data_IF_050523053393
#
_entry.id   IF_050523053393
#
_cell.length_a   1.000
_cell.length_b   1.000
_cell.length_c   1.000
_cell.angle_alpha   90.00
_cell.angle_beta   90.00
_cell.angle_gamma   90.00
#
_symmetry.space_group_name_H-M   'P 1'
#
loop_
_entity.id
_entity.type
_entity.pdbx_description
1 polymer ?
#
# COMPACT_ATOMS: atom_id res chain seq x y z
N UNK A 1 15.47 10.75 11.49
CA UNK A 1 14.99 11.24 10.26
C UNK A 1 14.30 12.55 10.13
N UNK A 2 13.94 13.24 10.16
CA UNK A 2 13.57 13.98 10.14
C UNK A 2 14.38 14.93 10.38
N UNK A 3 15.08 15.31 10.71
CA UNK A 3 15.74 16.67 10.49
C UNK A 3 15.97 17.13 9.42
N UNK A 4 16.63 15.57 8.55
CA UNK A 4 17.13 16.21 7.11
C UNK A 4 15.40 17.19 6.01
N UNK A 5 14.21 16.23 7.04
CA UNK A 5 13.46 16.89 6.14
C UNK A 5 12.60 18.34 7.03
N UNK A 6 13.65 18.87 8.14
CA UNK A 6 13.53 20.32 8.19
C UNK A 6 14.35 21.60 6.89
N UNK A 7 14.85 21.17 5.78
CA UNK A 7 15.53 21.58 5.34
C UNK A 7 14.97 21.57 3.91
N UNK A 8 13.51 21.01 4.54
CA UNK A 8 12.97 20.99 2.70
C UNK A 8 11.67 21.39 3.03
N UNK A 9 11.29 22.59 4.11
CA UNK A 9 10.36 22.66 4.34
C UNK A 9 9.60 23.90 3.47
N UNK A 10 9.67 24.04 2.60
CA UNK A 10 9.62 25.08 1.25
C UNK A 10 9.06 23.77 0.54
N UNK A 11 8.88 22.19 0.37
CA UNK A 11 8.36 21.69 -0.35
C UNK A 11 7.32 20.74 0.03
N UNK A 12 6.25 19.79 -0.22
CA UNK A 12 5.13 19.20 0.21
C UNK A 12 5.15 18.20 -0.46
N UNK A 13 4.86 16.73 0.28
CA UNK A 13 4.77 15.76 -0.74
C UNK A 13 3.27 15.59 -0.97
N UNK A 14 2.53 14.89 -1.85
CA UNK A 14 1.00 14.56 -2.13
C UNK A 14 1.29 13.37 -2.79
N UNK A 15 0.29 12.64 -3.04
CA UNK A 15 -0.21 11.59 -3.70
C UNK A 15 -0.42 12.00 -5.24
N UNK A 16 0.24 11.17 -6.47
CA UNK A 16 0.06 11.70 -7.64
C UNK A 16 -1.69 12.04 -7.96
N UNK A 17 -2.17 12.82 -8.38
CA UNK A 17 -3.88 12.89 -8.32
C UNK A 17 -4.40 11.91 -9.51
N UNK A 18 -3.59 11.81 -11.17
CA UNK A 18 -3.50 11.05 -12.17
C UNK A 18 -3.38 9.77 -12.03
N UNK A 19 -2.78 8.87 -10.79
CA UNK A 19 -2.67 7.71 -10.11
C UNK A 19 -3.50 7.22 -9.45
N UNK A 20 -3.30 5.46 -9.28
CA UNK A 20 -3.84 4.97 -8.74
C UNK A 20 -2.75 4.11 -7.72
N UNK A 21 -3.59 4.28 -6.52
CA UNK A 21 -3.07 3.68 -5.79
C UNK A 21 -3.26 1.82 -5.69
N UNK A 22 -2.22 1.19 -5.59
CA UNK A 22 -2.58 -0.39 -6.08
C UNK A 22 -2.26 -1.56 -4.74
N UNK A 23 -2.93 -1.68 -4.32
CA UNK A 23 -3.03 -2.87 -3.26
C UNK A 23 -2.65 -3.87 -3.63
N UNK A 24 -2.27 -4.70 -2.67
CA UNK A 24 -1.73 -6.13 -2.82
C UNK A 24 -0.84 -6.61 -1.44
N UNK A 25 -1.42 -8.21 -1.43
CA UNK A 25 -1.24 -9.30 -0.55
C UNK A 25 -1.06 -10.73 -0.48
N UNK A 26 0.32 -11.17 0.23
CA UNK A 26 1.13 -12.29 0.01
C UNK A 26 0.40 -12.98 1.23
N UNK A 27 0.12 -14.32 0.78
CA UNK A 27 -0.10 -15.17 2.49
C UNK A 27 1.93 -15.94 2.98
N UNK A 28 2.05 -15.52 3.90
CA UNK A 28 3.10 -15.95 4.73
C UNK A 28 3.43 -17.20 4.51
N UNK A 29 2.44 -17.77 4.62
CA UNK A 29 2.70 -19.34 4.93
C UNK A 29 2.42 -20.23 3.71
N UNK A 30 2.05 -19.97 2.80
CA UNK A 30 1.66 -20.54 1.01
C UNK A 30 2.04 -19.68 0.23
N UNK A 31 1.78 -19.86 -1.13
CA UNK A 31 2.44 -19.00 -2.29
C UNK A 31 1.13 -18.52 -2.79
N UNK A 32 0.25 -18.30 -1.94
CA UNK A 32 -1.34 -17.22 -2.41
C UNK A 32 -0.92 -15.91 -2.23
N UNK A 33 -1.38 -15.42 -3.55
CA UNK A 33 -1.28 -14.13 -3.65
C UNK A 33 -2.98 -13.34 -3.82
N UNK A 34 -3.34 -12.43 -3.40
CA UNK A 34 -4.58 -11.58 -4.15
C UNK A 34 -4.40 -11.36 -5.12
N UNK A 35 -5.59 -10.65 -5.48
CA UNK A 35 -5.11 -10.33 -6.83
C UNK A 35 -5.19 -8.49 -6.36
N UNK A 36 -4.11 -8.01 -7.41
CA UNK A 36 -4.03 -6.70 -6.59
C UNK A 36 -5.00 -5.66 -7.14
N UNK A 37 -5.45 -4.86 -6.34
CA UNK A 37 -6.68 -4.03 -6.74
C UNK A 37 -5.98 -2.71 -6.57
N UNK A 38 -7.12 -1.62 -6.95
CA UNK A 38 -7.26 -0.47 -6.41
C UNK A 38 -7.65 0.32 -4.65
N UNK A 39 -8.42 -0.92 -5.04
CA UNK A 39 -9.22 -0.71 -3.50
C UNK A 39 -8.37 -1.85 -2.52
N UNK A 40 -8.29 -1.11 -0.85
CA UNK A 40 -7.58 -1.93 0.10
C UNK A 40 -8.61 -2.85 0.92
N UNK A 41 -9.99 -2.73 0.39
CA UNK A 41 -10.74 -3.35 1.15
C UNK A 41 -11.13 -4.71 0.45
N UNK A 42 -10.82 -4.44 -0.88
CA UNK A 42 -11.42 -5.82 -2.09
C UNK A 42 -9.90 -6.77 -1.97
N UNK A 43 -8.94 -6.04 -0.95
CA UNK A 43 -7.80 -7.17 -1.33
C UNK A 43 -7.75 -7.78 0.61
N UNK A 44 -8.42 -6.91 1.10
CA UNK A 44 -8.69 -7.42 2.63
C UNK A 44 -9.70 -8.89 2.73
N UNK A 45 -10.51 -8.64 1.71
CA UNK A 45 -11.89 -9.48 1.69
C UNK A 45 -11.02 -10.39 0.78
N UNK A 46 -10.06 -10.56 0.11
CA UNK A 46 -9.82 -11.63 -0.07
C UNK A 46 -8.77 -12.85 0.53
N UNK A 47 -8.04 -11.79 1.76
CA UNK A 47 -7.53 -12.10 2.45
C UNK A 47 -8.16 -12.89 3.66
N UNK A 48 -9.26 -12.50 3.85
CA UNK A 48 -10.29 -12.95 4.63
C UNK A 48 -10.88 -14.03 4.32
N UNK A 49 -11.15 -14.02 3.37
CA UNK A 49 -11.12 -15.60 2.43
C UNK A 49 -10.56 -16.78 2.48
N UNK A 50 -8.89 -16.26 2.08
CA UNK A 50 -8.45 -17.24 1.84
C UNK A 50 -8.05 -18.02 3.83
N UNK A 51 -8.25 -17.09 4.79
CA UNK A 51 -8.04 -17.53 5.91
C UNK A 51 -9.08 -18.24 6.35
N UNK A 52 -10.46 -17.73 5.93
CA UNK A 52 -11.70 -18.96 5.87
C UNK A 52 -11.49 -20.46 5.98
N UNK A 53 -10.35 -20.30 4.24
CA UNK A 53 -10.41 -21.70 3.62
C UNK A 53 -9.07 -22.33 4.50
N UNK A 54 -8.09 -21.59 4.56
CA UNK A 54 -6.80 -22.61 4.86
C UNK A 54 -6.46 -22.32 6.40
N UNK A 55 -7.19 -21.62 7.12
CA UNK A 55 -6.31 -20.94 8.40
C UNK A 55 -5.30 -20.48 8.31
N UNK A 56 -4.79 -19.95 7.29
CA UNK A 56 -3.37 -19.23 7.25
C UNK A 56 -3.71 -17.56 7.58
N UNK A 57 -3.63 -16.78 8.15
CA UNK A 57 -3.74 -15.74 8.89
C UNK A 57 -2.38 -14.45 9.09
N UNK A 58 -1.95 -14.82 8.72
CA UNK A 58 -0.99 -13.75 8.21
C UNK A 58 -0.20 -13.29 7.00
N UNK A 59 -0.19 -12.27 6.77
CA UNK A 59 -0.01 -11.72 5.11
C UNK A 59 0.74 -10.15 5.45
N UNK A 60 1.95 -10.24 4.07
CA UNK A 60 2.42 -9.20 3.37
C UNK A 60 1.76 -8.32 2.92
N UNK A 61 1.57 -7.15 3.50
CA UNK A 61 0.38 -6.15 2.59
C UNK A 61 1.23 -5.34 2.03
N UNK A 62 0.72 -4.70 0.68
CA UNK A 62 1.79 -3.67 -0.15
C UNK A 62 0.74 -2.80 -0.49
N UNK A 63 0.87 -1.25 -0.19
CA UNK A 63 0.19 -0.48 -1.10
C UNK A 63 1.34 0.61 -2.04
N UNK A 64 1.02 0.47 -3.35
CA UNK A 64 1.90 1.22 -4.36
C UNK A 64 1.45 2.17 -4.71
N UNK A 65 1.88 3.59 -4.65
CA UNK A 65 1.16 4.91 -4.96
C UNK A 65 2.39 5.84 -5.39
N UNK A 66 2.13 6.80 -6.48
CA UNK A 66 2.79 7.61 -7.53
C UNK A 66 2.60 8.83 -6.49
N UNK A 67 4.01 9.46 -5.79
CA UNK A 67 4.11 10.43 -4.91
C UNK A 67 4.83 11.73 -5.21
N UNK A 68 4.06 13.19 -5.61
CA UNK A 68 4.67 14.48 -6.22
C UNK A 68 4.94 15.10 -5.05
N UNK A 69 6.20 15.46 -5.23
CA UNK A 69 6.65 16.45 -4.45
C UNK A 69 6.88 17.66 -5.17
N UNK A 70 5.85 18.57 -4.75
CA UNK A 70 6.05 20.36 -4.69
C UNK A 70 6.47 21.31 -4.36
N UNK A 71 7.24 22.23 -4.73
CA UNK A 71 7.40 23.45 -4.31
C UNK A 71 6.46 24.25 -3.82
N UNK A 72 6.30 24.66 -2.03
CA UNK A 72 5.65 24.86 -1.44
C UNK A 72 5.57 26.32 -1.64
N UNK A 73 6.58 27.12 -2.11
CA UNK A 73 6.64 27.95 -2.24
C UNK A 73 6.49 29.05 -3.58
#
# INVERSE_FOLDING_TARGET
MRRSILRYTKHRITQQPDTEATFEAKCLTCAWEAKPASDGATVDVECMSHTGRTQHNRFRRLCTSVALVERAE
#
